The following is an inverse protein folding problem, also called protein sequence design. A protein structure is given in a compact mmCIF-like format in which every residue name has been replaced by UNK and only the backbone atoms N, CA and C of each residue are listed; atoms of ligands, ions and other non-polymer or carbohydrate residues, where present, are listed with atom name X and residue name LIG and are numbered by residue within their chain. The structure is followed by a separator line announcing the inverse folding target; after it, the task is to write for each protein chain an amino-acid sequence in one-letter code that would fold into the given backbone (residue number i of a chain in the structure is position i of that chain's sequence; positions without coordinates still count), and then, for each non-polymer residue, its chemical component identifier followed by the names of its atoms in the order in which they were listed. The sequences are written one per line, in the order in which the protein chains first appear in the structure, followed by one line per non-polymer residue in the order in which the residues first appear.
data_IF_526041925987
#
_entry.id   IF_526041925987
#
_cell.length_a   1.000
_cell.length_b   1.000
_cell.length_c   1.000
_cell.angle_alpha   90.00
_cell.angle_beta   90.00
_cell.angle_gamma   90.00
#
_symmetry.space_group_name_H-M   'P 1'
#
loop_
_entity.id
_entity.type
_entity.pdbx_description
1 polymer ?
#
# COMPACT_ATOMS: atom_id res chain seq x y z
N UNK A 1 -35.06 6.63 -42.18
CA UNK A 1 -33.66 6.77 -41.52
C UNK A 1 -33.20 7.36 -39.78
N UNK A 2 -33.23 6.28 -39.43
CA UNK A 2 -33.11 6.41 -37.50
C UNK A 2 -31.99 7.15 -37.77
N UNK A 3 -32.39 8.10 -36.70
CA UNK A 3 -30.91 8.72 -35.88
C UNK A 3 -30.21 8.44 -35.25
N UNK A 4 -28.54 8.13 -35.30
CA UNK A 4 -28.37 7.15 -34.36
C UNK A 4 -27.75 8.05 -33.45
N UNK A 5 -28.12 8.14 -32.60
CA UNK A 5 -28.38 8.80 -30.95
C UNK A 5 -26.60 8.69 -30.87
N UNK A 6 -26.23 9.96 -30.46
CA UNK A 6 -24.66 10.13 -30.37
C UNK A 6 -24.96 9.35 -28.86
N UNK A 7 -25.10 8.05 -28.85
CA UNK A 7 -25.03 7.68 -27.05
C UNK A 7 -24.14 8.03 -26.05
N UNK A 8 -22.89 8.14 -26.81
CA UNK A 8 -22.05 8.66 -26.08
C UNK A 8 -21.65 10.22 -25.31
N UNK A 9 -23.04 10.77 -26.50
CA UNK A 9 -23.05 12.73 -25.81
C UNK A 9 -23.98 12.08 -24.65
N UNK A 10 -25.24 11.52 -25.01
CA UNK A 10 -26.05 11.38 -23.57
C UNK A 10 -26.15 10.54 -22.11
N UNK A 11 -24.76 9.52 -21.96
CA UNK A 11 -23.84 9.48 -21.04
C UNK A 11 -23.44 10.32 -20.45
N UNK A 12 -22.26 10.95 -21.43
CA UNK A 12 -21.84 12.10 -20.59
C UNK A 12 -22.61 13.81 -20.15
N UNK A 13 -23.74 13.65 -20.94
CA UNK A 13 -24.78 14.65 -20.20
C UNK A 13 -25.42 13.75 -18.68
N UNK A 14 -25.70 12.51 -18.97
CA UNK A 14 -25.94 11.96 -17.71
C UNK A 14 -25.27 11.75 -16.57
N UNK A 15 -24.07 11.47 -16.75
CA UNK A 15 -22.81 11.25 -15.96
C UNK A 15 -22.24 12.49 -15.32
N UNK A 16 -22.73 13.86 -15.83
CA UNK A 16 -22.40 15.28 -15.43
C UNK A 16 -23.65 15.40 -14.73
N UNK A 17 -25.24 15.24 -15.10
CA UNK A 17 -26.51 15.52 -14.43
C UNK A 17 -26.14 14.59 -12.61
N UNK A 18 -25.70 13.09 -12.53
CA UNK A 18 -25.53 12.38 -11.77
C UNK A 18 -24.21 13.34 -10.53
N UNK A 19 -24.12 14.45 -10.77
CA UNK A 19 -22.48 15.08 -9.89
C UNK A 19 -21.31 13.93 -10.37
N UNK A 20 -21.43 12.75 -11.19
CA UNK A 20 -20.11 11.94 -11.29
C UNK A 20 -18.86 12.47 -12.54
N UNK A 21 -19.11 13.39 -12.90
CA UNK A 21 -18.21 14.19 -14.24
C UNK A 21 -18.72 15.54 -13.63
N UNK A 22 -17.39 16.51 -13.82
CA UNK A 22 -17.80 17.76 -13.22
C UNK A 22 -17.94 18.46 -12.26
N UNK A 23 -17.22 17.71 -11.01
CA UNK A 23 -17.78 18.02 -9.87
C UNK A 23 -16.06 18.55 -9.40
N UNK A 24 -15.62 19.80 -9.33
CA UNK A 24 -14.38 20.00 -8.33
C UNK A 24 -14.04 19.40 -7.27
N UNK A 25 -13.61 18.28 -7.38
CA UNK A 25 -12.91 17.91 -6.11
C UNK A 25 -12.39 18.91 -4.96
N UNK A 26 -12.83 18.97 -4.01
CA UNK A 26 -11.95 19.94 -2.94
C UNK A 26 -10.82 19.40 -3.10
N UNK A 27 -9.95 20.41 -3.27
CA UNK A 27 -8.33 20.97 -3.30
C UNK A 27 -8.13 20.36 -2.26
N UNK A 28 -7.60 18.87 -1.76
CA UNK A 28 -6.89 18.30 -0.89
C UNK A 28 -5.78 18.99 -0.87
N UNK A 29 -5.12 19.03 -0.10
CA UNK A 29 -3.63 19.79 0.32
C UNK A 29 -3.26 18.52 1.14
N UNK A 30 -2.28 18.00 0.76
CA UNK A 30 -1.01 17.39 1.90
C UNK A 30 -0.42 18.34 2.50
N UNK A 31 -0.34 18.39 3.75
CA UNK A 31 0.75 19.21 4.60
C UNK A 31 1.74 18.38 5.17
N UNK A 32 2.76 18.59 4.98
CA UNK A 32 4.05 17.51 5.61
C UNK A 32 4.02 18.50 6.95
N UNK A 33 4.84 18.01 8.14
CA UNK A 33 4.87 18.62 9.53
C UNK A 33 5.82 19.45 9.47
N UNK A 34 6.68 19.90 8.54
CA UNK A 34 7.41 21.50 8.85
C UNK A 34 6.83 22.29 8.13
N UNK A 35 5.46 22.46 7.28
CA UNK A 35 4.88 23.41 6.50
C UNK A 35 4.07 24.58 7.52
N UNK A 36 4.80 25.48 7.63
CA UNK A 36 4.60 27.15 7.91
C UNK A 36 2.98 27.10 7.50
N UNK A 37 2.07 27.48 9.10
CA UNK A 37 0.68 27.34 9.11
C UNK A 37 0.33 28.49 8.66
N UNK A 38 1.41 29.54 8.05
CA UNK A 38 0.51 30.88 7.46
C UNK A 38 0.22 30.40 6.31
N UNK A 39 0.52 29.58 5.24
CA UNK A 39 -0.20 29.10 4.26
C UNK A 39 -1.90 28.38 4.13
N UNK A 40 -2.62 28.49 4.75
CA UNK A 40 -3.31 27.72 5.02
C UNK A 40 -4.77 28.46 4.30
N UNK A 41 -5.11 27.98 3.20
CA UNK A 41 -6.50 28.94 2.76
C UNK A 41 -7.73 28.48 3.36
N UNK A 42 -8.26 29.56 3.76
CA UNK A 42 -9.12 29.82 5.13
C UNK A 42 -10.92 29.04 4.18
N UNK A 43 -10.84 28.62 3.70
CA UNK A 43 -11.98 27.38 2.44
C UNK A 43 -11.81 25.68 2.95
N UNK A 44 -11.04 25.03 4.41
CA UNK A 44 -11.34 23.67 4.63
C UNK A 44 -12.00 23.41 5.60
N UNK A 45 -13.34 22.79 5.43
CA UNK A 45 -14.18 21.95 6.45
C UNK A 45 -14.09 21.49 7.31
N UNK A 46 -13.00 20.79 7.00
CA UNK A 46 -12.51 19.49 7.93
C UNK A 46 -11.16 19.38 7.71
N UNK A 47 -10.37 19.20 9.22
CA UNK A 47 -8.59 19.06 8.64
C UNK A 47 -8.79 17.65 9.68
N UNK A 48 -8.14 16.89 8.71
CA UNK A 48 -7.69 15.71 9.83
C UNK A 48 -6.34 15.35 10.17
N UNK A 49 -6.10 15.47 11.53
CA UNK A 49 -4.66 15.30 11.72
C UNK A 49 -4.03 13.83 11.99
N UNK A 50 -3.70 13.58 10.78
CA UNK A 50 -2.85 11.99 11.19
C UNK A 50 -1.83 12.55 12.48
N UNK A 51 -1.76 11.83 13.51
CA UNK A 51 -0.99 12.32 14.39
C UNK A 51 0.18 11.11 14.83
N UNK A 52 1.54 11.31 14.27
CA UNK A 52 2.49 10.01 13.75
C UNK A 52 2.41 9.71 15.42
N UNK A 53 2.64 8.12 15.53
CA UNK A 53 2.08 7.52 16.65
C UNK A 53 3.45 7.91 17.79
N UNK A 54 3.44 8.23 18.82
CA UNK A 54 4.61 8.15 19.62
C UNK A 54 5.62 7.13 19.34
N UNK A 55 6.87 7.01 20.00
CA UNK A 55 7.59 6.16 19.81
C UNK A 55 7.71 5.10 21.24
N UNK A 56 6.80 5.12 22.27
CA UNK A 56 5.84 4.43 22.64
C UNK A 56 4.84 3.86 22.44
N UNK A 57 3.77 4.33 21.44
CA UNK A 57 2.87 3.81 21.07
C UNK A 57 3.27 2.32 19.64
N UNK A 58 4.46 2.80 19.30
CA UNK A 58 5.17 2.18 18.45
C UNK A 58 5.83 1.00 18.33
N UNK A 59 6.77 1.50 20.12
CA UNK A 59 7.37 0.60 20.54
C UNK A 59 6.48 -0.62 21.62
N UNK A 60 4.36 -0.45 21.81
CA UNK A 60 3.92 -1.05 22.31
C UNK A 60 3.24 -1.96 21.22
N UNK A 61 3.93 -1.80 20.31
CA UNK A 61 3.29 -2.50 18.99
C UNK A 61 3.49 -4.15 19.04
N UNK A 62 1.99 -5.20 19.04
CA UNK A 62 2.60 -6.68 19.52
C UNK A 62 3.53 -6.82 18.15
N UNK A 63 3.41 -6.30 17.13
CA UNK A 63 4.44 -6.64 16.09
C UNK A 63 6.00 -6.30 16.26
N UNK A 64 6.40 -5.65 17.59
CA UNK A 64 7.84 -5.28 18.07
C UNK A 64 7.31 -6.22 19.27
N UNK A 65 7.44 -7.42 19.41
CA UNK A 65 7.22 -7.83 20.73
C UNK A 65 8.89 -8.83 20.52
N UNK A 66 9.60 -8.64 21.32
CA UNK A 66 10.73 -9.23 21.52
C UNK A 66 11.81 -8.42 20.44
N UNK A 67 11.81 -7.28 20.19
CA UNK A 67 12.62 -6.06 19.54
C UNK A 67 13.54 -5.44 20.32
N UNK A 68 14.36 -5.18 20.90
CA UNK A 68 15.37 -4.35 21.49
C UNK A 68 14.28 -3.23 21.55
N UNK A 69 14.27 -2.38 22.60
CA UNK A 69 13.77 -0.90 22.76
C UNK A 69 14.49 0.37 22.23
N UNK A 70 16.29 0.03 21.72
CA UNK A 70 17.29 0.61 21.31
C UNK A 70 17.21 0.60 19.60
N UNK A 71 16.64 -0.65 19.21
CA UNK A 71 16.71 -1.27 17.48
C UNK A 71 15.00 -0.25 17.23
N UNK A 72 13.96 -0.20 18.28
CA UNK A 72 12.71 0.21 17.70
C UNK A 72 12.58 1.71 17.56
N UNK A 73 13.81 2.37 18.67
CA UNK A 73 14.11 4.10 18.84
C UNK A 73 14.75 4.38 17.03
N UNK A 74 15.69 3.41 17.13
CA UNK A 74 16.47 3.62 16.05
C UNK A 74 15.65 3.31 14.47
N UNK A 75 15.09 2.48 14.77
CA UNK A 75 13.62 2.31 13.17
C UNK A 75 12.67 3.88 13.44
N UNK A 76 12.58 4.11 14.52
CA UNK A 76 11.57 5.26 14.22
C UNK A 76 12.32 6.61 13.94
N UNK A 77 13.80 6.83 14.33
CA UNK A 77 14.37 7.60 13.54
C UNK A 77 14.84 7.71 12.18
N UNK A 78 14.93 6.46 11.74
CA UNK A 78 15.01 6.31 10.38
C UNK A 78 13.65 6.72 9.46
N UNK A 79 12.73 7.35 9.98
CA UNK A 79 11.34 7.87 9.94
C UNK A 79 10.02 6.39 9.48
N UNK A 80 10.74 4.94 10.09
CA UNK A 80 9.45 4.18 10.11
C UNK A 80 8.38 4.30 11.38
N UNK A 81 7.32 4.42 10.84
CA UNK A 81 6.68 4.75 12.67
C UNK A 81 5.37 4.17 12.12
N UNK A 82 5.32 3.13 11.01
CA UNK A 82 3.95 1.98 11.22
C UNK A 82 4.52 1.04 10.49
N UNK A 83 3.89 -0.44 10.63
CA UNK A 83 4.34 -1.41 10.14
C UNK A 83 4.39 -1.95 9.00
N UNK A 84 3.25 -1.13 8.58
CA UNK A 84 2.95 -1.09 6.90
C UNK A 84 4.69 -0.31 6.43
N UNK A 85 5.04 0.41 6.69
CA UNK A 85 6.37 1.23 6.23
C UNK A 85 7.79 0.07 6.94
N UNK A 86 7.09 -0.69 7.92
CA UNK A 86 8.24 -1.73 8.21
C UNK A 86 8.10 -2.80 7.54
N UNK A 87 6.96 -3.28 7.28
CA UNK A 87 7.06 -4.43 5.74
C UNK A 87 7.63 -3.77 4.45
N UNK A 88 7.51 -2.52 4.25
CA UNK A 88 8.13 -1.68 2.77
C UNK A 88 9.94 -1.96 3.26
N UNK A 89 10.22 -1.90 4.63
CA UNK A 89 11.52 -1.87 4.13
C UNK A 89 12.41 -3.26 3.97
N UNK A 90 13.55 -3.70 3.81
CA UNK A 90 14.42 -4.60 2.91
C UNK A 90 15.06 -4.92 4.26
N UNK A 91 15.58 -6.10 4.34
CA UNK A 91 16.52 -6.65 5.21
C UNK A 91 17.96 -6.30 5.61
N UNK A 92 18.32 -5.94 4.36
CA UNK A 92 19.48 -5.05 4.49
C UNK A 92 19.32 -3.49 5.07
N UNK A 93 18.55 -2.54 4.61
CA UNK A 93 18.13 -1.62 5.14
C UNK A 93 18.02 -1.67 6.94
N UNK A 94 17.37 -3.03 7.46
CA UNK A 94 16.95 -3.05 8.82
C UNK A 94 18.68 -3.58 9.54
N UNK A 95 19.31 -4.14 8.92
CA UNK A 95 20.53 -4.60 9.25
C UNK A 95 21.60 -3.45 9.54
N UNK A 96 21.33 -2.35 8.63
CA UNK A 96 22.01 -0.89 8.89
C UNK A 96 21.71 -0.27 9.63
N UNK A 97 20.25 -0.85 10.46
CA UNK A 97 20.31 0.19 11.69
C UNK A 97 20.80 -0.59 12.79
N UNK A 98 21.36 0.66 13.63
CA UNK A 98 22.07 0.09 14.79
C UNK A 98 21.11 -0.49 15.60
N UNK A 99 21.65 -1.59 16.28
CA UNK A 99 20.80 -2.24 16.88
C UNK A 99 19.94 -3.63 16.88
N UNK A 100 19.48 -3.15 15.41
CA UNK A 100 18.56 -4.13 14.55
C UNK A 100 20.12 -5.39 13.97
N UNK A 101 19.90 -6.73 14.67
CA UNK A 101 20.60 -7.67 13.89
C UNK A 101 20.00 -8.64 13.26
N UNK A 102 20.42 -10.01 12.54
CA UNK A 102 19.74 -10.68 11.91
C UNK A 102 18.76 -11.36 12.91
N UNK A 103 18.93 -11.65 14.35
CA UNK A 103 17.89 -12.22 15.18
C UNK A 103 16.49 -11.52 15.36
N UNK A 104 16.44 -10.30 15.69
CA UNK A 104 15.31 -9.21 15.44
C UNK A 104 14.83 -8.92 14.26
N UNK A 105 15.67 -8.76 12.81
CA UNK A 105 14.90 -9.36 11.61
C UNK A 105 14.20 -10.09 11.37
N UNK A 106 14.52 -11.24 11.90
CA UNK A 106 13.99 -12.64 11.86
C UNK A 106 12.49 -12.64 12.89
N UNK A 107 12.84 -11.76 14.12
CA UNK A 107 11.10 -11.77 14.61
C UNK A 107 10.63 -11.09 14.09
N UNK A 108 11.08 -9.58 13.56
CA UNK A 108 10.32 -8.82 12.72
C UNK A 108 9.43 -9.28 11.32
N UNK A 109 10.30 -10.39 10.50
CA UNK A 109 9.79 -11.01 9.86
C UNK A 109 8.51 -12.57 10.07
N UNK A 110 9.04 -12.52 11.13
CA UNK A 110 8.10 -13.39 11.96
C UNK A 110 6.69 -13.12 12.52
N UNK A 111 6.43 -11.44 12.94
CA UNK A 111 5.54 -11.11 13.22
C UNK A 111 5.17 -9.95 12.44
N UNK A 112 5.76 -9.09 11.94
CA UNK A 112 5.79 -8.30 10.73
C UNK A 112 5.32 -8.15 9.11
N UNK A 113 6.23 -9.74 8.51
CA UNK A 113 6.08 -9.92 7.48
C UNK A 113 7.76 -8.93 6.13
N UNK A 114 8.55 -8.42 7.23
CA UNK A 114 9.68 -7.76 6.61
C UNK A 114 9.94 -8.93 5.07
N UNK A 115 10.71 -7.97 3.95
CA UNK A 115 10.96 -8.24 3.10
C UNK A 115 9.97 -9.37 2.04
N UNK A 116 8.68 -8.69 2.44
CA UNK A 116 7.05 -9.79 1.13
C UNK A 116 7.44 -11.74 2.15
N UNK A 117 8.27 -12.11 3.24
CA UNK A 117 7.76 -13.41 3.82
C UNK A 117 6.37 -12.64 4.72
N UNK A 118 5.06 -12.71 3.84
CA UNK A 118 4.06 -12.26 4.59
C UNK A 118 3.20 -13.97 4.25
N UNK A 119 2.60 -14.25 5.84
CA UNK A 119 1.67 -15.57 5.32
C UNK A 119 0.80 -15.48 4.28
N UNK A 120 0.22 -16.52 3.57
CA UNK A 120 -0.77 -16.68 2.90
C UNK A 120 -2.08 -15.89 3.17
N UNK A 121 -2.15 -15.85 4.57
CA UNK A 121 -3.57 -15.29 5.15
C UNK A 121 -3.09 -13.75 4.96
N UNK A 122 -2.02 -12.96 5.36
CA UNK A 122 -1.73 -11.78 5.59
C UNK A 122 -1.60 -11.35 4.15
N UNK A 123 -1.06 -12.56 3.05
CA UNK A 123 -0.95 -11.74 2.00
C UNK A 123 -2.45 -11.28 1.10
N UNK A 124 -3.56 -12.22 1.55
CA UNK A 124 -4.45 -12.12 1.09
C UNK A 124 -5.79 -11.31 1.95
N UNK A 125 -4.96 -10.25 2.93
CA UNK A 125 -5.25 -9.13 3.75
C UNK A 125 -5.01 -7.87 2.48
N UNK A 126 -3.87 -8.06 1.95
CA UNK A 126 -3.42 -7.12 1.22
C UNK A 126 -4.58 -5.85 0.49
N UNK A 127 -4.23 -4.63 1.13
CA UNK A 127 -5.11 -4.13 -0.33
C UNK A 127 -5.05 -4.38 -1.53
N UNK A 128 -3.90 -4.70 -2.14
CA UNK A 128 -3.12 -5.11 -3.44
C UNK A 128 -3.75 -6.57 -4.30
N UNK A 129 -3.79 -6.88 -3.27
CA UNK A 129 -4.91 -8.52 -3.53
C UNK A 129 -6.17 -8.24 -3.61
N UNK A 130 -6.57 -7.02 -2.56
CA UNK A 130 -8.38 -7.04 -2.35
C UNK A 130 -9.35 -7.12 -3.23
N UNK A 131 -9.90 -8.08 -3.95
CA UNK A 131 -11.40 -8.03 -4.79
C UNK A 131 -11.06 -9.04 -5.61
N UNK A 132 -9.39 -9.89 -5.59
CA UNK A 132 -8.76 -10.68 -6.43
C UNK A 132 -9.76 -12.33 -5.68
N UNK A 133 -10.02 -13.14 -6.25
CA UNK A 133 -10.64 -14.58 -5.65
C UNK A 133 -9.19 -15.16 -5.22
N UNK A 134 -9.82 -15.85 -4.10
CA UNK A 134 -8.65 -16.55 -2.96
C UNK A 134 -7.72 -17.48 -3.92
N UNK A 135 -8.44 -18.22 -4.79
CA UNK A 135 -7.75 -18.60 -5.76
C UNK A 135 -6.76 -18.93 -6.49
N UNK A 136 -6.86 -17.59 -6.90
CA UNK A 136 -5.55 -16.74 -7.84
C UNK A 136 -4.61 -16.38 -6.62
N UNK A 137 -5.17 -15.69 -5.89
CA UNK A 137 -3.96 -15.00 -4.45
C UNK A 137 -3.23 -16.40 -4.49
N UNK A 138 -3.58 -17.22 -4.02
CA UNK A 138 -3.09 -18.90 -3.55
C UNK A 138 -1.78 -18.94 -4.43
N UNK A 139 -2.92 -19.12 -5.79
CA UNK A 139 -1.70 -19.41 -7.02
C UNK A 139 -0.41 -18.09 -7.53
N UNK A 140 -0.67 -16.59 -7.40
CA UNK A 140 0.54 -16.12 -6.75
C UNK A 140 1.34 -15.95 -6.12
N UNK A 141 0.93 -16.65 -4.52
CA UNK A 141 1.83 -16.70 -3.48
C UNK A 141 2.57 -17.89 -3.70
N UNK A 142 2.34 -19.02 -4.03
CA UNK A 142 3.03 -20.28 -4.96
C UNK A 142 3.78 -19.79 -5.58
N UNK A 143 3.70 -18.85 -7.14
CA UNK A 143 4.34 -18.62 -8.13
C UNK A 143 5.87 -17.95 -7.27
N UNK A 144 5.86 -17.40 -5.85
CA UNK A 144 6.44 -16.65 -5.17
C UNK A 144 6.20 -14.83 -4.78
N UNK A 145 5.27 -14.75 -5.09
CA UNK A 145 4.75 -13.55 -5.40
C UNK A 145 3.70 -12.96 -3.89
N UNK A 146 4.68 -12.63 -2.74
CA UNK A 146 4.35 -12.89 -1.36
C UNK A 146 3.57 -11.63 -0.72
N UNK A 147 4.37 -10.65 -1.31
CA UNK A 147 4.33 -9.17 -0.75
C UNK A 147 4.04 -8.40 -2.03
N UNK A 148 3.42 -6.74 -1.85
CA UNK A 148 3.80 -5.42 -2.70
C UNK A 148 4.95 -5.47 -3.62
N UNK A 149 6.21 -5.81 -2.64
CA UNK A 149 7.67 -5.85 -3.47
C UNK A 149 7.68 -6.34 -4.29
N UNK A 150 7.14 -7.80 -4.61
CA UNK A 150 7.33 -9.06 -5.30
C UNK A 150 7.13 -8.53 -6.62
N UNK A 151 6.06 -7.97 -6.26
CA UNK A 151 5.40 -7.32 -7.66
C UNK A 151 6.21 -6.43 -8.59
N UNK A 152 7.42 -5.43 -8.20
CA UNK A 152 8.10 -5.09 -8.27
C UNK A 152 9.29 -5.71 -9.25
N UNK A 153 9.41 -6.79 -9.05
CA UNK A 153 10.26 -8.08 -9.55
C UNK A 153 9.52 -8.72 -10.78
N UNK A 154 8.50 -9.08 -11.07
CA UNK A 154 7.60 -9.53 -11.70
C UNK A 154 7.62 -8.63 -13.19
N UNK A 155 7.52 -9.18 -14.47
CA UNK A 155 6.73 -8.20 -15.46
C UNK A 155 5.17 -8.66 -15.32
N UNK A 156 4.46 -7.99 -16.29
CA UNK A 156 3.42 -8.13 -16.61
C UNK A 156 2.54 -9.42 -17.04
N UNK A 157 3.70 -9.56 -17.97
CA UNK A 157 3.62 -10.97 -18.62
C UNK A 157 3.92 -12.45 -18.07
N UNK A 158 4.95 -12.37 -17.02
CA UNK A 158 5.10 -13.22 -16.23
C UNK A 158 3.89 -13.60 -15.46
N UNK A 159 2.94 -12.81 -15.02
CA UNK A 159 2.22 -13.09 -13.99
C UNK A 159 1.41 -13.08 -14.92
N UNK A 160 0.92 -12.92 -16.40
CA UNK A 160 -0.36 -13.62 -17.21
C UNK A 160 0.03 -14.62 -17.51
N UNK A 161 1.15 -14.91 -17.38
CA UNK A 161 1.92 -16.64 -17.64
C UNK A 161 0.98 -17.52 -16.90
N UNK A 162 0.98 -16.91 -15.51
CA UNK A 162 0.79 -18.03 -14.32
C UNK A 162 -0.74 -18.49 -14.44
N UNK A 163 -1.02 -19.70 -14.12
CA UNK A 163 -2.53 -20.35 -14.83
C UNK A 163 -3.51 -19.68 -14.10
N UNK A 164 -4.33 -19.65 -14.67
CA UNK A 164 -5.68 -18.77 -14.40
C UNK A 164 -5.65 -17.80 -13.96
N UNK A 165 -4.59 -16.87 -14.18
CA UNK A 165 -4.14 -15.26 -13.74
C UNK A 165 -4.32 -15.18 -15.29
N UNK A 166 -5.42 -13.72 -15.55
CA UNK A 166 -5.88 -13.05 -16.42
C UNK A 166 -5.89 -11.90 -16.30
N UNK A 167 -5.98 -11.39 -17.84
CA UNK A 167 -5.80 -9.54 -17.69
C UNK A 167 -6.31 -8.70 -17.03
N UNK A 168 -7.68 -9.63 -16.98
CA UNK A 168 -8.86 -8.91 -15.82
C UNK A 168 -8.02 -8.81 -14.45
N UNK A 169 -7.64 -9.74 -13.72
CA UNK A 169 -6.51 -9.76 -12.30
C UNK A 169 -5.35 -8.84 -12.61
N UNK A 170 -4.43 -8.83 -13.44
CA UNK A 170 -3.56 -7.82 -13.67
C UNK A 170 -4.74 -6.25 -13.95
N UNK A 171 -5.72 -5.81 -14.70
CA UNK A 171 -6.00 -4.56 -14.19
C UNK A 171 -6.55 -4.26 -12.39
N UNK A 172 -6.93 -5.53 -12.26
CA UNK A 172 -7.18 -4.72 -11.01
C UNK A 172 -5.95 -4.68 -9.68
N UNK A 173 -4.76 -5.50 -9.98
CA UNK A 173 -3.73 -5.31 -9.35
C UNK A 173 -3.33 -3.77 -9.16
N UNK A 174 -3.41 -3.70 -11.09
CA UNK A 174 -2.54 -1.99 -11.28
C UNK A 174 -3.40 -1.17 -10.38
N UNK A 175 -4.92 -1.31 -10.69
CA UNK A 175 -6.27 0.06 -9.96
C UNK A 175 -5.64 -0.48 -8.90
N UNK A 176 -5.59 -1.52 -8.13
CA UNK A 176 -5.06 -1.92 -6.78
C UNK A 176 -3.95 -1.20 -5.66
N UNK A 177 -2.80 0.13 -7.15
CA UNK A 177 -1.41 0.47 -6.99
C UNK A 177 -0.38 -0.31 -6.98
N UNK A 178 -0.62 -2.02 -7.43
CA UNK A 178 0.73 -2.79 -7.94
C UNK A 178 1.54 -1.97 -9.18
N UNK A 179 2.73 -2.25 -9.14
CA UNK A 179 3.96 -1.33 -9.87
C UNK A 179 4.74 -2.65 -10.79
N UNK A 180 4.48 -3.28 -11.76
CA UNK A 180 5.16 -4.37 -12.41
C UNK A 180 6.55 -3.96 -12.99
N UNK A 181 7.31 -4.69 -12.98
CA UNK A 181 8.77 -4.27 -13.64
C UNK A 181 8.55 -3.98 -15.03
N UNK A 182 8.33 -3.15 -15.44
CA UNK A 182 8.80 -2.76 -17.30
C UNK A 182 9.39 -3.89 -18.13
#
# INVERSE_FOLDING_TARGET
MAKVKNRKKELKQELKRQGIIGQEHPKVITLDANTDITAIPTDAESVTITEKPTLAEFAETPELEGVRSDAVENIYDKGVTSTDELKDMSEDDLLEVKGVGPATVETLTENVGIDGKLSLEDFSNLKEVKDIRSDLVEMLYHEGIKSKADFKQWTEQEVLDINGIGQGTIDKLVENGVKFKK
#
